data_IF_384805438277
#
_entry.id   IF_384805438277
#
_cell.length_a   1.000
_cell.length_b   1.000
_cell.length_c   1.000
_cell.angle_alpha   90.00
_cell.angle_beta   90.00
_cell.angle_gamma   90.00
#
_symmetry.space_group_name_H-M   'P 1'
#
loop_
_entity.id
_entity.type
_entity.pdbx_description
1 polymer ?
#
# COMPACT_ATOMS: atom_id res chain seq x y z
N UNK A 1 -27.77 1.78 2.59
CA UNK A 1 -27.82 2.23 0.95
C UNK A 1 -26.38 3.21 1.52
N UNK A 2 -25.72 3.64 1.01
CA UNK A 2 -24.89 4.73 1.39
C UNK A 2 -24.82 6.14 0.08
N UNK A 3 -25.48 7.20 0.38
CA UNK A 3 -25.53 7.77 -0.97
C UNK A 3 -24.55 8.57 -1.12
N UNK A 4 -24.34 7.93 -2.86
CA UNK A 4 -22.97 8.43 -3.51
C UNK A 4 -22.70 10.40 -3.46
N UNK A 5 -21.88 10.58 -3.57
CA UNK A 5 -21.98 11.73 -3.65
C UNK A 5 -22.71 11.97 -4.94
N UNK A 6 -23.62 13.80 -4.32
CA UNK A 6 -23.80 14.72 -5.91
C UNK A 6 -22.66 15.36 -6.36
N UNK A 7 -23.15 15.60 -7.77
CA UNK A 7 -22.04 16.76 -8.65
C UNK A 7 -21.52 17.74 -7.80
N UNK A 8 -22.33 18.02 -6.89
CA UNK A 8 -22.12 19.65 -6.14
C UNK A 8 -20.89 19.27 -4.70
N UNK A 9 -21.01 18.14 -4.01
CA UNK A 9 -20.30 17.45 -3.13
C UNK A 9 -18.91 17.35 -4.08
N UNK A 10 -18.51 16.45 -5.50
CA UNK A 10 -17.48 16.66 -6.25
C UNK A 10 -17.31 17.75 -6.25
N UNK A 11 -17.71 18.89 -6.99
CA UNK A 11 -17.04 19.98 -6.98
C UNK A 11 -17.07 20.89 -5.34
N UNK A 12 -17.44 20.92 -4.50
CA UNK A 12 -17.23 21.52 -3.27
C UNK A 12 -15.52 20.49 -2.73
N UNK A 13 -15.47 19.20 -2.61
CA UNK A 13 -14.82 18.75 -1.75
C UNK A 13 -13.34 19.35 -2.24
N UNK A 14 -12.89 19.53 -3.54
CA UNK A 14 -11.67 20.72 -4.02
C UNK A 14 -11.70 21.88 -3.92
N UNK A 15 -12.54 22.38 -3.29
CA UNK A 15 -12.38 23.94 -2.58
C UNK A 15 -11.38 24.36 -2.03
N UNK A 16 -10.64 25.03 -1.93
CA UNK A 16 -9.49 25.56 -1.06
C UNK A 16 -8.08 24.88 -1.61
N UNK A 17 -8.32 23.78 -2.36
CA UNK A 17 -7.07 22.97 -2.88
C UNK A 17 -6.32 23.99 -4.01
N UNK A 18 -5.15 23.95 -4.18
CA UNK A 18 -4.67 25.06 -5.52
C UNK A 18 -3.28 24.20 -5.82
N UNK A 19 -3.34 24.04 -7.12
CA UNK A 19 -1.92 23.34 -7.25
C UNK A 19 -0.64 23.97 -6.75
N UNK A 20 -0.41 25.63 -6.35
CA UNK A 20 0.75 25.94 -5.98
C UNK A 20 0.55 25.49 -4.20
N UNK A 21 1.29 24.38 -3.96
CA UNK A 21 1.01 24.32 -2.31
C UNK A 21 1.53 25.37 -1.22
N UNK A 22 2.20 26.44 -1.93
CA UNK A 22 1.83 27.45 -0.84
C UNK A 22 0.78 28.33 -0.72
N UNK A 23 0.08 28.30 -1.81
CA UNK A 23 -1.70 29.01 -1.41
C UNK A 23 -2.57 27.87 -1.02
N UNK A 24 -2.42 26.39 -1.38
CA UNK A 24 -2.99 25.69 -0.68
C UNK A 24 -3.31 25.44 0.61
N UNK A 25 -4.58 24.91 0.91
CA UNK A 25 -5.33 23.67 1.73
C UNK A 25 -5.19 22.77 1.81
N UNK A 26 -5.43 21.91 2.90
CA UNK A 26 -5.37 20.50 2.60
C UNK A 26 -6.74 20.28 2.03
N UNK A 27 -6.78 18.62 1.93
CA UNK A 27 -8.43 17.99 2.13
C UNK A 27 -9.38 18.70 2.98
N UNK A 28 -10.77 18.64 2.64
CA UNK A 28 -11.80 19.06 3.60
C UNK A 28 -11.88 17.78 4.44
N UNK A 29 -12.22 18.14 5.64
CA UNK A 29 -12.64 17.13 6.71
C UNK A 29 -13.67 16.09 6.12
N UNK A 30 -14.34 16.11 5.35
CA UNK A 30 -15.45 15.79 5.27
C UNK A 30 -14.78 14.08 3.91
N UNK A 31 -13.43 14.49 3.71
CA UNK A 31 -12.96 12.99 2.55
C UNK A 31 -12.72 12.89 3.67
N UNK A 32 -12.05 12.70 5.00
CA UNK A 32 -12.01 11.69 5.77
C UNK A 32 -12.49 11.11 7.04
N UNK A 33 -14.15 12.07 6.49
CA UNK A 33 -15.39 11.28 8.03
C UNK A 33 -16.38 11.20 7.35
N UNK A 34 -17.17 11.53 5.92
CA UNK A 34 -18.09 10.97 5.40
C UNK A 34 -17.91 9.96 4.76
N UNK A 35 -18.84 8.98 5.27
CA UNK A 35 -18.67 7.04 4.44
C UNK A 35 -19.17 7.30 3.34
N UNK A 36 -19.79 8.36 2.59
CA UNK A 36 -19.86 8.25 1.46
C UNK A 36 -18.04 8.72 0.52
N UNK A 37 -17.49 9.47 1.08
CA UNK A 37 -16.19 9.27 0.55
C UNK A 37 -15.15 8.29 0.60
N UNK A 38 -15.42 7.13 1.86
CA UNK A 38 -15.14 5.95 1.69
C UNK A 38 -15.42 5.12 0.63
N UNK A 39 -16.59 5.24 0.40
CA UNK A 39 -16.46 4.52 -0.89
C UNK A 39 -16.58 4.72 -2.08
N UNK A 40 -16.13 5.95 -2.46
CA UNK A 40 -15.51 6.57 -3.20
C UNK A 40 -13.85 6.41 -3.44
N UNK A 41 -13.46 6.00 -1.91
CA UNK A 41 -12.07 5.92 -2.08
C UNK A 41 -12.07 3.94 -2.59
N UNK A 42 -12.72 3.33 -2.42
CA UNK A 42 -12.68 2.02 -2.58
C UNK A 42 -13.20 1.87 -4.03
N UNK A 43 -13.59 2.42 -4.41
CA UNK A 43 -14.39 2.36 -6.07
C UNK A 43 -13.43 3.00 -6.73
N UNK A 44 -12.97 4.39 -6.71
CA UNK A 44 -12.49 4.91 -7.43
C UNK A 44 -10.48 5.39 -7.11
N UNK A 45 -10.30 4.66 -6.16
CA UNK A 45 -8.69 4.90 -5.78
C UNK A 45 -8.51 3.50 -5.87
N UNK A 46 -8.91 2.51 -4.97
CA UNK A 46 -8.32 1.06 -4.37
C UNK A 46 -8.80 0.46 -5.65
N UNK A 47 -9.33 0.45 -5.74
CA UNK A 47 -9.81 -0.81 -7.12
C UNK A 47 -9.42 0.08 -8.33
N UNK A 48 -8.88 0.79 -8.61
CA UNK A 48 -7.97 1.17 -9.66
C UNK A 48 -6.62 1.58 -9.95
N UNK A 49 -6.02 1.43 -9.04
CA UNK A 49 -4.69 1.87 -8.41
C UNK A 49 -3.86 0.09 -8.34
N UNK A 50 -2.52 0.15 -8.59
CA UNK A 50 -2.15 -0.73 -8.14
C UNK A 50 -2.18 -1.36 -6.31
N UNK A 51 -1.87 -2.02 -6.26
CA UNK A 51 -2.37 -2.42 -4.76
C UNK A 51 -1.22 -4.03 -4.35
N UNK A 52 -0.35 -3.57 -2.94
CA UNK A 52 0.63 -4.39 -3.02
C UNK A 52 0.06 -5.88 -2.39
N UNK A 53 0.27 -6.80 -2.41
CA UNK A 53 0.19 -8.19 -1.99
C UNK A 53 0.92 -9.17 -1.19
N UNK A 54 2.20 -9.18 -1.94
CA UNK A 54 2.79 -10.02 -0.96
C UNK A 54 4.28 -9.94 -1.51
N UNK A 55 5.54 -10.69 -0.84
CA UNK A 55 6.72 -11.07 -1.71
C UNK A 55 6.69 -12.09 -2.63
N UNK A 56 7.69 -11.99 -3.54
CA UNK A 56 7.64 -12.95 -4.92
C UNK A 56 7.45 -14.60 -3.82
N UNK A 57 8.28 -14.53 -2.88
CA UNK A 57 8.49 -16.01 -2.25
C UNK A 57 7.67 -16.72 -2.05
N UNK A 58 5.98 -16.06 -1.97
CA UNK A 58 4.62 -17.05 -1.57
C UNK A 58 4.33 -17.17 -2.48
N UNK A 59 5.12 -16.78 -3.87
CA UNK A 59 4.29 -17.47 -5.11
C UNK A 59 5.33 -17.50 -5.96
N UNK A 60 6.65 -18.29 -6.05
CA UNK A 60 7.61 -18.34 -5.94
C UNK A 60 8.16 -19.52 -7.42
N UNK A 61 7.12 -20.82 -7.02
CA UNK A 61 7.19 -22.12 -7.69
C UNK A 61 5.78 -22.35 -8.27
N UNK A 62 5.75 -22.88 -9.31
CA UNK A 62 4.67 -23.54 -10.09
C UNK A 62 3.46 -24.18 -9.34
N UNK A 63 2.47 -24.14 -9.05
CA UNK A 63 1.37 -24.58 -8.13
C UNK A 63 1.09 -23.46 -7.11
N UNK A 64 2.10 -22.66 -6.86
CA UNK A 64 2.00 -21.96 -5.37
C UNK A 64 0.99 -20.75 -5.96
N UNK A 65 -0.18 -20.23 -4.81
CA UNK A 65 -1.07 -19.17 -4.71
C UNK A 65 -0.97 -18.80 -3.18
N UNK A 66 -1.65 -17.77 -3.00
CA UNK A 66 -2.40 -16.89 -2.24
C UNK A 66 -3.43 -16.40 -2.53
N UNK A 67 -4.63 -16.60 -1.61
CA UNK A 67 -5.78 -15.58 -1.65
C UNK A 67 -6.04 -14.34 -0.69
N UNK A 68 -6.31 -13.33 -1.04
CA UNK A 68 -6.11 -11.91 -0.43
C UNK A 68 -7.72 -11.52 -0.80
N UNK A 69 -8.06 -10.62 0.13
CA UNK A 69 -8.91 -9.29 -0.47
C UNK A 69 -8.47 -8.02 -0.31
N UNK A 70 -8.72 -7.62 -1.70
CA UNK A 70 -7.92 -6.26 -2.54
C UNK A 70 -9.59 -5.15 -2.86
N UNK A 71 -9.44 -4.07 -2.23
CA UNK A 71 -10.84 -3.40 -2.48
C UNK A 71 -12.05 -4.39 -1.91
N UNK A 72 -12.31 -4.91 -1.16
CA UNK A 72 -13.51 -5.62 -0.49
C UNK A 72 -13.80 -6.73 -1.61
N UNK A 73 -12.80 -6.94 -2.66
CA UNK A 73 -12.69 -8.49 -3.57
C UNK A 73 -12.09 -9.51 -2.92
N UNK A 74 -12.44 -10.42 -3.61
CA UNK A 74 -11.27 -11.94 -3.00
C UNK A 74 -10.66 -11.79 -4.70
N UNK A 75 -9.09 -12.03 -4.54
CA UNK A 75 -8.38 -12.32 -5.08
C UNK A 75 -7.37 -13.60 -5.17
N UNK A 76 -6.93 -14.43 -6.17
CA UNK A 76 -6.23 -15.41 -5.86
C UNK A 76 -5.22 -14.82 -6.71
N UNK A 77 -3.89 -15.10 -6.36
CA UNK A 77 -2.25 -15.05 -7.07
C UNK A 77 -1.99 -16.27 -7.47
N UNK A 78 -1.75 -16.32 -8.29
CA UNK A 78 -1.19 -18.24 -8.60
C UNK A 78 0.25 -17.96 -9.65
N UNK A 79 0.92 -18.77 -9.34
CA UNK A 79 1.86 -19.28 -10.42
C UNK A 79 1.63 -20.18 -11.08
N UNK A 80 1.04 -20.02 -12.43
CA UNK A 80 0.91 -21.03 -13.17
C UNK A 80 2.00 -22.65 -13.47
N UNK A 81 1.72 -23.25 -14.50
CA UNK A 81 2.72 -24.46 -14.65
C UNK A 81 3.85 -23.84 -15.38
N UNK A 82 3.84 -23.11 -16.46
CA UNK A 82 4.96 -22.49 -17.14
C UNK A 82 5.55 -21.66 -16.15
N UNK A 83 5.37 -21.51 -15.05
CA UNK A 83 6.02 -20.43 -14.13
C UNK A 83 5.62 -19.20 -14.27
N UNK A 84 4.23 -18.44 -15.26
CA UNK A 84 3.59 -17.26 -15.55
C UNK A 84 2.89 -17.12 -14.30
N UNK A 85 3.36 -15.74 -13.97
CA UNK A 85 2.30 -15.04 -12.73
C UNK A 85 0.85 -14.83 -13.03
N UNK A 86 -0.14 -15.02 -12.31
CA UNK A 86 -1.88 -14.81 -12.49
C UNK A 86 -2.10 -14.57 -11.81
N UNK A 87 -3.28 -13.34 -11.65
CA UNK A 87 -4.13 -13.54 -10.45
C UNK A 87 -5.59 -13.21 -11.42
N UNK A 88 -6.90 -13.62 -10.55
CA UNK A 88 -8.11 -14.01 -10.60
C UNK A 88 -9.20 -13.61 -9.90
N UNK A 89 -10.34 -13.20 -9.84
CA UNK A 89 -11.25 -13.11 -8.67
C UNK A 89 -11.48 -14.38 -8.40
N UNK A 90 -11.61 -14.56 -7.14
CA UNK A 90 -11.19 -15.61 -6.30
C UNK A 90 -12.66 -16.72 -6.26
N UNK A 91 -13.16 -16.38 -7.06
CA UNK A 91 -14.79 -16.77 -7.46
C UNK A 91 -15.06 -17.90 -8.67
N UNK A 92 -15.73 -18.95 -8.15
CA UNK A 92 -16.60 -20.07 -8.71
C UNK A 92 -17.39 -19.45 -9.87
N UNK A 93 -17.02 -20.08 -10.95
CA UNK A 93 -18.04 -19.42 -12.42
C UNK A 93 -19.54 -20.24 -11.97
N UNK A 94 -19.87 -21.45 -11.18
CA UNK A 94 -20.88 -21.71 -10.92
C UNK A 94 -21.77 -21.35 -9.95
N UNK A 95 -21.76 -20.88 -8.53
CA UNK A 95 -22.39 -20.41 -7.80
C UNK A 95 -21.57 -19.34 -7.00
N UNK A 96 -20.60 -18.73 -7.30
CA UNK A 96 -19.83 -17.60 -6.49
C UNK A 96 -19.35 -18.17 -5.04
N UNK A 97 -19.16 -19.49 -4.90
CA UNK A 97 -18.47 -19.95 -3.60
C UNK A 97 -16.35 -19.46 -4.41
N UNK A 98 -15.75 -18.83 -3.14
CA UNK A 98 -14.49 -18.60 -3.19
C UNK A 98 -13.97 -20.06 -3.31
N UNK A 99 -12.84 -20.24 -4.18
CA UNK A 99 -11.88 -21.09 -4.54
C UNK A 99 -10.86 -21.67 -4.11
N UNK A 100 -9.91 -20.64 -3.61
CA UNK A 100 -9.14 -20.68 -2.66
C UNK A 100 -8.99 -19.99 -1.44
N UNK A 101 -8.06 -20.49 -0.24
CA UNK A 101 -8.21 -19.71 0.83
C UNK A 101 -6.74 -19.74 1.38
N UNK A 102 -5.78 -18.76 1.85
CA UNK A 102 -5.16 -18.98 2.52
C UNK A 102 -4.05 -18.75 1.55
N UNK A 103 -2.60 -19.56 1.60
CA UNK A 103 -1.54 -19.80 0.78
C UNK A 103 -1.48 -21.67 0.92
N UNK A 104 -0.40 -21.89 -0.54
CA UNK A 104 -0.03 -23.19 -0.81
C UNK A 104 0.00 -23.64 -1.85
N UNK A 105 0.13 -24.71 -2.05
CA UNK A 105 0.63 -25.19 -3.91
C UNK A 105 -0.33 -26.20 -4.08
N UNK A 106 -1.07 -25.71 -5.18
CA UNK A 106 -1.90 -26.80 -5.86
C UNK A 106 -1.65 -27.02 -7.45
N UNK A 107 -2.11 -28.38 -8.05
CA UNK A 107 -2.02 -28.53 -9.50
C UNK A 107 -3.06 -28.29 -10.13
N UNK A 108 -3.91 -27.30 -9.39
CA UNK A 108 -5.54 -27.06 -9.89
C UNK A 108 -6.17 -26.08 -9.28
N UNK A 109 -7.41 -25.68 -9.32
CA UNK A 109 -7.99 -25.01 -8.84
C UNK A 109 -9.67 -25.55 -9.02
N UNK A 110 -9.97 -26.15 -7.61
CA UNK A 110 -10.73 -26.82 -7.68
C UNK A 110 -11.95 -26.75 -6.49
N UNK A 111 -12.98 -25.63 -6.96
CA UNK A 111 -13.89 -25.44 -6.26
C UNK A 111 -14.54 -26.51 -5.06
N UNK A 112 -14.85 -26.14 -3.66
CA UNK A 112 -14.91 -26.75 -2.95
C UNK A 112 -16.49 -27.28 -2.45
N UNK A 113 -17.16 -26.93 -3.51
CA UNK A 113 -18.78 -26.74 -3.27
C UNK A 113 -19.14 -27.98 -4.15
N UNK A 114 -18.75 -28.13 -5.41
CA UNK A 114 -19.43 -28.79 -6.53
C UNK A 114 -18.49 -29.27 -7.41
N UNK A 115 -17.16 -29.19 -7.11
CA UNK A 115 -16.00 -29.67 -7.62
C UNK A 115 -15.46 -29.21 -9.20
N UNK A 116 -16.19 -28.27 -9.49
CA UNK A 116 -15.91 -27.66 -10.57
C UNK A 116 -14.60 -27.34 -10.75
N UNK A 117 -13.76 -27.54 -11.94
CA UNK A 117 -11.94 -27.15 -11.46
C UNK A 117 -11.55 -26.96 -12.89
N UNK A 118 -10.63 -25.58 -12.38
CA UNK A 118 -9.90 -24.94 -13.44
C UNK A 118 -8.37 -25.02 -13.09
N UNK A 119 -7.71 -25.07 -14.40
CA UNK A 119 -6.22 -24.89 -14.65
C UNK A 119 -6.05 -24.29 -13.72
N UNK A 120 -4.42 -23.88 -13.62
CA UNK A 120 -3.87 -22.65 -12.85
C UNK A 120 -4.07 -21.87 -13.90
N UNK A 121 -4.14 -21.34 -15.16
CA UNK A 121 -4.66 -20.37 -16.30
C UNK A 121 -5.74 -19.79 -16.11
N UNK A 122 -6.98 -20.12 -15.27
CA UNK A 122 -7.89 -20.02 -15.22
C UNK A 122 -9.27 -20.82 -15.81
N UNK A 123 -8.82 -21.26 -16.99
CA UNK A 123 -9.65 -22.09 -17.73
C UNK A 123 -10.62 -23.14 -17.04
N UNK A 124 -11.44 -23.67 -17.24
CA UNK A 124 -12.54 -24.60 -16.84
C UNK A 124 -12.43 -26.01 -17.76
N UNK A 125 -12.06 -27.03 -16.49
CA UNK A 125 -11.46 -28.42 -17.79
C UNK A 125 -12.70 -29.23 -17.02
N UNK A 126 -13.34 -29.07 -15.94
CA UNK A 126 -13.96 -29.93 -15.48
C UNK A 126 -15.58 -29.31 -14.73
N UNK A 127 -16.59 -29.82 -15.44
CA UNK A 127 -17.92 -29.60 -14.55
C UNK A 127 -19.07 -30.62 -14.41
N UNK A 128 -18.89 -31.29 -13.22
CA UNK A 128 -19.81 -32.92 -13.22
C UNK A 128 -21.08 -32.66 -13.17
N UNK A 129 -21.55 -33.58 -14.30
CA UNK A 129 -23.12 -33.78 -14.53
C UNK A 129 -23.62 -32.34 -15.31
N UNK A 130 -22.79 -32.21 -16.17
CA UNK A 130 -23.37 -31.02 -17.42
C UNK A 130 -23.02 -31.80 -18.75
N UNK A 131 -23.14 -32.65 -18.77
CA UNK A 131 -23.17 -33.94 -19.81
C UNK A 131 -24.11 -33.49 -21.25
N UNK A 132 -26.18 -33.35 -19.74
CA UNK A 132 -26.83 -32.68 -20.44
C UNK A 132 -27.47 -31.73 -20.64
N UNK A 133 -26.14 -30.52 -20.53
CA UNK A 133 -27.14 -29.30 -20.23
C UNK A 133 -26.63 -28.77 -22.13
N UNK A 134 -27.33 -28.17 -22.67
CA UNK A 134 -27.25 -27.19 -24.32
C UNK A 134 -26.81 -26.23 -23.87
N UNK A 135 -25.91 -26.15 -25.14
CA UNK A 135 -25.00 -24.86 -25.64
C UNK A 135 -23.85 -24.83 -24.19
N UNK A 136 -23.46 -25.79 -23.46
CA UNK A 136 -22.57 -25.75 -22.11
C UNK A 136 -21.37 -26.80 -22.71
N UNK A 137 -19.83 -25.78 -22.89
CA UNK A 137 -18.88 -26.48 -23.45
C UNK A 137 -17.49 -25.58 -22.40
N UNK A 138 -17.12 -26.43 -21.46
CA UNK A 138 -16.00 -26.17 -20.32
C UNK A 138 -14.97 -25.14 -21.27
N UNK A 139 -14.21 -25.33 -22.41
CA UNK A 139 -13.52 -24.39 -23.09
C UNK A 139 -14.13 -23.20 -23.10
N UNK A 140 -15.53 -22.66 -22.84
CA UNK A 140 -15.90 -21.28 -23.12
C UNK A 140 -15.95 -20.44 -21.60
N UNK A 141 -15.45 -21.25 -20.66
CA UNK A 141 -15.58 -20.78 -19.38
C UNK A 141 -14.17 -20.63 -18.42
N UNK A 142 -13.98 -19.22 -18.33
CA UNK A 142 -12.31 -18.75 -17.47
C UNK A 142 -13.04 -18.38 -16.31
N UNK A 143 -11.86 -17.78 -15.82
CA UNK A 143 -12.10 -17.09 -14.11
C UNK A 143 -11.75 -15.68 -14.86
N UNK A 144 -12.47 -14.79 -14.17
CA UNK A 144 -12.21 -13.55 -14.16
C UNK A 144 -10.77 -13.17 -14.02
N UNK A 145 -9.95 -12.38 -14.43
CA UNK A 145 -8.20 -12.01 -14.38
C UNK A 145 -8.55 -10.89 -14.21
N UNK A 146 -7.31 -10.30 -12.96
CA UNK A 146 -6.92 -9.25 -12.43
C UNK A 146 -5.89 -8.79 -12.97
N UNK A 147 -5.36 -8.00 -12.83
CA UNK A 147 -3.83 -7.75 -13.47
C UNK A 147 -2.82 -7.81 -12.58
N UNK A 148 -1.73 -8.29 -12.78
CA UNK A 148 -0.98 -8.59 -11.76
C UNK A 148 0.64 -8.29 -12.31
N UNK A 149 1.37 -7.82 -11.58
CA UNK A 149 2.82 -7.23 -12.09
C UNK A 149 3.84 -7.96 -10.37
N UNK A 150 4.85 -8.25 -11.04
CA UNK A 150 5.80 -8.40 -9.84
C UNK A 150 6.89 -7.02 -10.33
N UNK A 151 7.11 -6.20 -9.42
CA UNK A 151 8.07 -4.89 -9.00
C UNK A 151 8.72 -5.09 -7.61
N UNK A 152 9.85 -5.09 -8.02
CA UNK A 152 11.19 -4.99 -7.17
C UNK A 152 11.00 -5.58 -6.32
N UNK A 153 10.88 -7.46 -6.46
CA UNK A 153 10.12 -8.41 -5.90
C UNK A 153 9.36 -8.73 -5.26
N UNK A 154 8.32 -7.74 -5.28
CA UNK A 154 7.33 -7.59 -4.39
C UNK A 154 5.87 -7.86 -5.87
N UNK A 155 4.82 -8.44 -5.52
CA UNK A 155 3.72 -8.37 -5.88
C UNK A 155 2.69 -7.91 -5.92
N UNK A 156 1.97 -6.91 -7.08
CA UNK A 156 1.00 -6.14 -6.98
C UNK A 156 -0.26 -6.47 -7.88
N UNK A 157 -0.92 -6.26 -7.64
CA UNK A 157 -2.39 -6.35 -8.37
C UNK A 157 -3.15 -5.27 -8.75
N UNK A 158 -4.19 -5.04 -9.66
CA UNK A 158 -5.19 -4.32 -9.94
C UNK A 158 -6.35 -4.59 -10.79
N UNK A 159 -7.33 -4.36 -9.65
CA UNK A 159 -8.89 -4.31 -10.47
C UNK A 159 -9.19 -3.75 -11.56
N UNK A 160 -8.35 -2.44 -12.30
CA UNK A 160 -8.60 -2.17 -13.34
C UNK A 160 -8.24 -2.84 -14.44
N UNK A 161 -8.74 -3.89 -15.58
CA UNK A 161 -8.08 -4.40 -16.39
C UNK A 161 -7.76 -3.32 -17.73
N UNK A 162 -7.91 -2.33 -17.46
CA UNK A 162 -7.23 -1.07 -18.54
C UNK A 162 -6.40 -0.58 -17.55
N UNK A 163 -5.92 -0.51 -16.70
CA UNK A 163 -4.49 0.13 -15.88
C UNK A 163 -3.32 -0.55 -16.81
N UNK A 164 -2.89 1.06 -16.66
CA UNK A 164 -1.39 0.67 -17.45
C UNK A 164 -0.45 -0.31 -16.50
N UNK A 165 0.64 -0.26 -17.02
CA UNK A 165 1.67 -1.49 -16.61
C UNK A 165 1.85 -0.38 -15.11
N UNK A 166 2.56 -0.93 -13.45
CA UNK A 166 3.23 -0.48 -12.63
C UNK A 166 4.09 0.40 -13.32
N UNK A 167 5.38 -0.42 -13.63
CA UNK A 167 6.51 -0.50 -14.49
C UNK A 167 6.43 1.15 -15.27
N UNK A 168 5.65 1.36 -15.90
CA UNK A 168 5.48 2.31 -16.84
C UNK A 168 4.61 3.57 -16.32
N UNK A 169 4.16 3.18 -15.20
CA UNK A 169 3.44 4.65 -13.92
C UNK A 169 4.55 5.04 -12.93
N UNK A 170 5.75 3.93 -12.66
CA UNK A 170 6.77 4.40 -11.60
C UNK A 170 7.80 5.12 -12.28
N UNK A 171 8.04 5.22 -13.70
CA UNK A 171 9.21 5.64 -14.25
C UNK A 171 10.56 4.94 -13.59
N UNK A 172 11.66 5.98 -12.99
CA UNK A 172 12.41 5.47 -12.47
C UNK A 172 12.62 5.08 -11.31
N UNK A 173 11.39 4.90 -10.63
CA UNK A 173 11.60 4.47 -9.15
C UNK A 173 12.01 3.05 -9.13
N UNK A 174 12.09 1.93 -9.41
CA UNK A 174 12.74 0.60 -9.82
C UNK A 174 14.39 1.15 -10.00
N UNK A 175 14.85 1.66 -10.38
CA UNK A 175 16.38 2.09 -10.72
C UNK A 175 16.80 2.64 -9.31
N UNK A 176 15.95 3.46 -8.88
CA UNK A 176 16.05 4.65 -7.78
C UNK A 176 16.03 3.50 -6.37
N UNK A 177 15.21 2.66 -6.18
CA UNK A 177 15.32 1.73 -5.11
C UNK A 177 16.18 0.49 -5.47
N UNK A 178 16.47 0.24 -6.51
CA UNK A 178 17.82 -0.91 -6.40
C UNK A 178 19.26 -0.18 -6.34
N UNK A 179 19.09 1.49 -6.41
CA UNK A 179 20.33 1.81 -6.24
C UNK A 179 20.90 2.32 -4.42
N UNK A 180 19.58 2.34 -3.74
CA UNK A 180 19.85 2.48 -2.24
C UNK A 180 19.20 1.02 -1.49
N UNK A 181 18.95 -0.08 -2.76
CA UNK A 181 19.07 -1.19 -2.12
C UNK A 181 19.02 -2.04 -3.12
N UNK A 182 20.42 -2.50 -3.41
CA UNK A 182 21.23 -3.17 -4.38
C UNK A 182 20.55 -4.68 -3.49
N UNK A 183 20.44 -5.01 -2.59
CA UNK A 183 20.31 -6.17 -1.68
C UNK A 183 19.35 -6.44 -1.93
N UNK A 184 18.24 -6.04 -2.13
CA UNK A 184 17.00 -6.64 -2.30
C UNK A 184 15.75 -7.64 -2.37
N UNK A 185 16.72 -8.00 -3.70
CA UNK A 185 16.28 -9.51 -3.81
C UNK A 185 16.82 -10.55 -3.86
N UNK A 186 17.89 -10.15 -2.37
CA UNK A 186 18.47 -11.34 -1.37
C UNK A 186 17.50 -11.06 -0.03
N UNK A 187 16.45 -10.27 0.34
CA UNK A 187 15.95 -10.54 1.30
C UNK A 187 14.91 -11.14 1.46
N UNK A 188 14.37 -11.81 2.39
CA UNK A 188 13.16 -12.88 2.53
C UNK A 188 12.81 -12.17 4.09
N UNK A 189 11.19 -12.66 3.75
CA UNK A 189 10.21 -12.33 4.91
C UNK A 189 10.67 -12.39 5.93
N UNK A 190 10.52 -12.07 7.48
CA UNK A 190 11.24 -12.42 8.56
C UNK A 190 10.54 -12.09 9.76
N UNK A 191 9.47 -10.79 9.43
CA UNK A 191 8.37 -10.43 10.48
C UNK A 191 7.25 -9.42 10.08
N UNK A 192 6.09 -9.63 10.95
CA UNK A 192 5.19 -8.71 10.35
C UNK A 192 4.80 -8.31 11.90
N UNK A 193 4.52 -6.56 11.69
CA UNK A 193 3.80 -6.10 12.89
C UNK A 193 2.28 -5.95 12.13
N UNK A 194 1.49 -5.90 13.11
CA UNK A 194 0.14 -5.39 12.27
C UNK A 194 -0.72 -4.30 13.63
N UNK A 195 -1.02 -3.62 13.01
CA UNK A 195 -1.82 -2.36 13.80
C UNK A 195 -3.45 -2.35 13.28
N UNK A 196 -4.46 -2.06 14.09
CA UNK A 196 -5.74 -1.53 14.05
C UNK A 196 -5.86 -0.20 14.35
N UNK A 197 -6.24 0.96 13.97
CA UNK A 197 -5.65 2.20 13.63
C UNK A 197 -7.48 3.04 13.67
N UNK A 198 -7.73 3.39 14.70
CA UNK A 198 -8.67 4.75 14.91
C UNK A 198 -9.01 5.39 13.89
N UNK A 199 -8.45 5.44 12.56
CA UNK A 199 -8.07 6.75 11.43
C UNK A 199 -8.73 6.49 10.50
N UNK A 200 -8.60 7.51 9.58
CA UNK A 200 -8.96 7.06 7.97
C UNK A 200 -7.60 7.07 7.32
N UNK A 201 -7.30 5.85 6.13
CA UNK A 201 -6.39 5.87 5.65
C UNK A 201 -5.41 6.98 5.17
N UNK A 202 -6.37 8.28 4.61
CA UNK A 202 -5.73 9.41 4.01
C UNK A 202 -4.80 10.23 5.56
N UNK A 203 -5.34 10.33 6.89
CA UNK A 203 -4.85 11.07 7.88
C UNK A 203 -3.54 10.20 7.62
N UNK A 204 -3.21 8.74 7.77
CA UNK A 204 -2.09 7.63 7.93
C UNK A 204 -0.96 8.13 7.23
N UNK A 205 -1.63 8.05 5.62
CA UNK A 205 -0.63 8.73 4.28
C UNK A 205 -0.59 10.09 4.19
N UNK A 206 -0.86 11.05 5.36
CA UNK A 206 -0.60 11.84 5.08
C UNK A 206 0.03 12.31 6.16
N UNK A 207 0.39 11.65 7.05
CA UNK A 207 1.31 11.90 8.53
C UNK A 207 2.75 11.11 7.87
N UNK A 208 2.28 9.87 6.93
CA UNK A 208 3.71 9.44 6.61
C UNK A 208 4.50 10.51 5.31
N UNK A 209 3.66 11.39 5.20
CA UNK A 209 4.43 12.06 3.54
C UNK A 209 5.05 13.25 4.13
N UNK A 210 5.20 13.86 5.35
CA UNK A 210 5.99 14.94 5.78
C UNK A 210 6.83 14.17 7.13
N UNK A 211 7.37 15.23 7.27
CA UNK A 211 8.46 15.23 8.77
C UNK A 211 9.03 16.47 9.56
N UNK A 212 7.29 17.45 8.98
CA UNK A 212 7.27 18.54 9.70
C UNK A 212 6.83 18.39 11.40
N UNK A 213 6.06 17.28 11.44
CA UNK A 213 6.11 16.74 12.79
C UNK A 213 7.36 16.08 13.55
N UNK A 214 8.31 15.67 13.01
CA UNK A 214 9.08 15.02 13.42
C UNK A 214 10.17 15.76 14.19
N UNK A 215 10.52 16.25 14.16
CA UNK A 215 11.16 17.36 15.70
C UNK A 215 10.61 17.64 16.81
N UNK A 216 9.20 17.29 16.64
CA UNK A 216 8.55 17.53 17.78
C UNK A 216 7.85 16.07 18.42
N UNK A 217 7.41 15.25 17.71
CA UNK A 217 6.92 13.41 18.02
C UNK A 217 8.28 12.50 18.26
N UNK A 218 9.38 12.78 17.35
CA UNK A 218 10.07 11.64 16.71
C UNK A 218 11.56 11.93 17.23
N UNK A 219 11.76 12.34 18.41
CA UNK A 219 12.75 12.66 19.12
C UNK A 219 13.88 11.90 18.76
N UNK A 220 13.98 10.45 18.87
CA UNK A 220 14.77 9.40 18.85
C UNK A 220 14.87 8.93 17.48
N UNK A 221 14.10 9.52 16.24
CA UNK A 221 13.91 9.18 14.55
C UNK A 221 15.09 10.51 14.46
N UNK A 222 14.89 11.71 14.98
CA UNK A 222 15.55 12.83 14.77
C UNK A 222 17.43 12.87 15.28
N UNK A 223 17.22 11.69 15.97
CA UNK A 223 18.79 11.54 16.21
C UNK A 223 19.39 10.75 15.63
N UNK A 224 18.38 9.42 15.44
CA UNK A 224 18.97 8.56 13.83
C UNK A 224 19.54 8.93 12.70
N UNK A 225 18.75 9.87 12.33
CA UNK A 225 18.76 10.60 10.35
C UNK A 225 19.01 12.35 10.69
N UNK A 226 20.12 12.43 9.87
CA UNK A 226 20.73 13.90 9.68
C UNK A 226 19.00 14.66 9.08
N UNK A 227 18.45 15.17 9.78
CA UNK A 227 17.14 16.21 9.59
C UNK A 227 17.53 17.56 8.95
N UNK A 228 19.48 17.72 8.58
CA UNK A 228 19.72 18.89 7.98
C UNK A 228 19.84 18.24 6.17
N UNK A 229 20.07 17.20 5.66
CA UNK A 229 20.40 16.35 4.74
C UNK A 229 18.32 15.90 4.28
N UNK A 230 17.68 15.93 5.22
CA UNK A 230 16.32 15.30 4.83
C UNK A 230 15.20 15.89 3.34
N UNK A 231 15.40 14.96 2.64
CA UNK A 231 14.98 15.94 0.95
C UNK A 231 13.82 14.62 0.90
N UNK A 232 12.46 15.24 0.37
CA UNK A 232 11.47 14.56 -0.14
C UNK A 232 11.03 15.18 -1.89
N UNK A 233 11.02 14.57 -2.24
CA UNK A 233 10.73 14.29 -4.10
C UNK A 233 9.70 13.93 -4.55
N UNK A 234 9.01 14.66 -5.16
CA UNK A 234 7.55 13.74 -5.50
C UNK A 234 7.72 13.76 -7.19
N UNK A 235 7.01 12.63 -7.66
CA UNK A 235 7.04 11.93 -8.87
C UNK A 235 5.27 11.38 -9.72
N UNK A 236 4.94 11.58 -10.54
CA UNK A 236 3.57 11.42 -11.04
C UNK A 236 3.09 10.09 -9.73
N UNK A 237 3.45 8.71 -9.72
CA UNK A 237 2.11 8.29 -8.58
C UNK A 237 3.28 7.87 -6.90
N UNK A 238 4.40 8.32 -7.09
CA UNK A 238 5.19 8.04 -6.25
C UNK A 238 6.09 9.59 -5.34
N UNK A 239 6.42 9.16 -4.06
CA UNK A 239 7.67 10.16 -3.74
C UNK A 239 8.67 9.75 -2.93
N UNK A 240 9.66 10.29 -2.87
CA UNK A 240 11.30 9.71 -2.20
C UNK A 240 11.63 10.59 -0.91
N UNK A 241 11.70 10.20 0.00
CA UNK A 241 12.21 10.78 1.38
C UNK A 241 13.77 10.12 1.46
N UNK A 242 14.29 10.90 1.60
CA UNK A 242 15.92 10.76 1.22
C UNK A 242 16.66 11.37 2.46
N UNK A 243 17.38 10.53 3.46
CA UNK A 243 18.55 11.60 4.46
C UNK A 243 19.68 10.70 4.86
N UNK A 244 20.55 11.22 5.27
CA UNK A 244 21.77 10.51 5.67
C UNK A 244 21.56 10.41 6.66
N UNK A 245 22.60 9.36 7.58
CA UNK A 245 22.60 8.64 9.09
C UNK A 245 22.85 9.84 9.82
N UNK A 246 22.14 9.89 10.91
CA UNK A 246 22.70 10.73 12.41
C UNK A 246 24.40 10.69 12.39
N UNK A 247 24.79 11.75 12.72
CA UNK A 247 26.32 11.52 12.78
C UNK A 247 26.52 11.72 14.89
N UNK A 248 25.40 11.66 15.31
CA UNK A 248 25.95 11.21 16.76
C UNK A 248 25.49 10.12 17.25
N UNK A 249 26.03 9.40 18.36
CA UNK A 249 24.86 8.41 19.29
C UNK A 249 23.65 8.56 19.12
N UNK A 250 22.78 7.62 18.08
CA UNK A 250 21.15 8.05 18.53
C UNK A 250 20.95 7.25 19.92
N UNK A 251 19.45 7.77 20.00
CA UNK A 251 18.66 7.45 21.06
C UNK A 251 17.42 6.13 20.80
N UNK A 252 17.64 5.90 19.28
CA UNK A 252 16.31 4.16 19.10
C UNK A 252 16.99 3.59 18.65
N UNK A 253 17.94 2.45 18.59
CA UNK A 253 18.90 1.48 18.35
C UNK A 253 19.94 1.66 18.02
N UNK A 254 20.77 0.46 17.89
CA UNK A 254 22.34 0.27 17.88
C UNK A 254 22.79 0.43 16.10
N UNK A 255 23.45 1.61 15.95
CA UNK A 255 23.60 1.74 14.27
C UNK A 255 25.35 1.27 14.32
N UNK A 256 26.05 1.11 15.81
CA UNK A 256 27.40 0.98 15.53
C UNK A 256 28.17 -0.07 14.31
N UNK A 257 27.45 -1.08 14.31
CA UNK A 257 27.77 -1.75 12.92
C UNK A 257 26.93 -1.59 11.66
N UNK A 258 26.73 -0.77 11.36
CA UNK A 258 25.70 -0.79 10.25
C UNK A 258 25.98 -0.79 9.07
N UNK A 259 25.60 -1.05 8.13
CA UNK A 259 25.87 -1.16 6.59
C UNK A 259 24.81 -0.44 6.02
N UNK A 260 23.73 -0.50 6.36
CA UNK A 260 22.70 0.95 5.44
C UNK A 260 23.28 2.46 6.30
N UNK A 261 23.64 3.22 5.80
CA UNK A 261 23.70 4.85 6.39
C UNK A 261 23.14 5.70 5.79
N UNK A 262 22.05 5.34 5.33
CA UNK A 262 21.26 6.06 4.31
C UNK A 262 19.54 5.78 5.13
N UNK A 263 18.81 6.86 5.20
CA UNK A 263 17.22 6.33 5.25
C UNK A 263 16.86 6.77 3.93
N UNK A 264 16.11 5.62 3.28
CA UNK A 264 15.55 6.13 2.24
C UNK A 264 14.39 4.95 2.04
N UNK A 265 12.93 5.96 1.83
CA UNK A 265 12.01 5.55 1.89
C UNK A 265 10.82 5.83 0.65
N UNK A 266 10.71 5.25 0.32
CA UNK A 266 9.52 5.20 -1.05
C UNK A 266 8.13 5.22 -0.70
N UNK A 267 7.02 5.99 -0.97
CA UNK A 267 5.94 5.82 -0.56
C UNK A 267 5.13 6.12 -2.50
N UNK A 268 4.38 4.88 -2.42
CA UNK A 268 4.02 4.57 -3.55
C UNK A 268 2.28 4.34 -3.70
N UNK A 269 2.00 5.37 -4.76
CA UNK A 269 0.09 5.81 -4.52
C UNK A 269 -0.45 4.32 -4.28
N UNK A 270 -1.57 3.68 -4.14
CA UNK A 270 -2.38 5.08 -3.14
C UNK A 270 -1.72 4.62 -1.51
N UNK A 271 -1.39 3.42 -1.18
CA UNK A 271 -1.04 3.07 0.10
C UNK A 271 -0.07 2.39 0.41
N UNK A 272 1.25 2.26 -0.11
CA UNK A 272 2.06 0.91 -0.11
C UNK A 272 3.59 1.86 0.37
N UNK A 273 4.12 1.77 1.17
CA UNK A 273 5.40 2.65 1.42
C UNK A 273 6.74 0.77 1.81
N UNK A 274 7.62 1.77 0.72
CA UNK A 274 8.93 0.94 1.35
C UNK A 274 10.05 1.72 1.67
N UNK A 275 10.28 0.93 2.99
CA UNK A 275 10.79 1.75 3.90
C UNK A 275 12.12 1.27 4.16
N UNK A 276 14.10 1.64 4.08
CA UNK A 276 14.93 0.90 4.33
C UNK A 276 15.53 2.61 5.17
N UNK A 277 15.94 2.51 6.64
CA UNK A 277 16.48 2.76 7.49
C UNK A 277 17.62 1.94 8.31
N UNK A 278 19.11 3.26 8.48
CA UNK A 278 19.96 3.38 9.06
C UNK A 278 20.19 2.14 9.74
N UNK A 279 21.08 1.22 9.56
CA UNK A 279 21.13 -0.56 10.16
C UNK A 279 21.58 -1.31 9.50
N UNK A 280 20.84 -2.50 9.71
CA UNK A 280 21.20 -3.51 8.94
C UNK A 280 20.96 -3.70 7.61
N UNK A 281 21.02 -4.42 6.60
CA UNK A 281 20.21 -4.81 5.25
C UNK A 281 18.99 -4.98 5.52
N UNK A 282 17.90 -4.57 5.12
CA UNK A 282 16.40 -4.33 5.08
C UNK A 282 15.28 -3.99 4.10
N UNK A 283 14.46 -4.22 3.81
CA UNK A 283 13.42 -3.57 3.33
C UNK A 283 12.08 -3.63 4.03
N UNK A 284 11.64 -2.91 4.30
CA UNK A 284 10.39 -2.71 5.33
C UNK A 284 9.45 -2.43 4.23
N UNK A 285 7.57 -2.76 4.32
CA UNK A 285 6.92 -2.73 3.54
C UNK A 285 5.46 -2.51 4.15
N UNK A 286 5.50 -0.90 4.39
CA UNK A 286 4.29 -0.22 4.93
C UNK A 286 3.20 -0.83 4.07
N UNK A 287 1.91 -1.13 4.48
CA UNK A 287 1.04 -1.24 3.60
C UNK A 287 -0.54 -0.75 4.26
N UNK A 288 -0.96 -0.32 3.87
CA UNK A 288 -2.10 1.15 4.66
C UNK A 288 -3.22 0.50 4.09
N UNK A 289 -4.38 -0.21 4.65
CA UNK A 289 -5.38 -1.02 4.15
C UNK A 289 -7.01 -0.43 5.01
N UNK A 290 -7.45 0.75 4.31
CA UNK A 290 -8.68 0.89 4.61
C UNK A 290 -9.72 -0.38 5.05
N UNK A 291 -10.20 0.05 6.43
CA UNK A 291 -11.16 -0.72 6.86
C UNK A 291 -12.24 -0.30 7.42
N UNK A 292 -12.29 1.16 6.90
CA UNK A 292 -13.91 1.86 7.04
C UNK A 292 -13.37 3.35 6.91
N UNK A 293 -14.51 4.39 6.97
CA UNK A 293 -14.44 5.78 6.97
C UNK A 293 -12.93 6.65 8.01
N UNK A 294 -13.51 5.69 9.21
CA UNK A 294 -12.54 6.28 10.68
C UNK A 294 -11.68 5.14 11.32
N UNK A 295 -11.44 3.75 10.18
CA UNK A 295 -10.74 2.73 10.55
C UNK A 295 -9.84 2.37 9.31
N UNK A 296 -8.17 1.86 9.74
CA UNK A 296 -7.46 1.55 9.05
C UNK A 296 -6.60 0.27 10.00
N UNK A 297 -6.23 -0.76 8.67
CA UNK A 297 -5.41 -1.65 9.62
C UNK A 297 -3.96 -1.45 8.70
N UNK A 298 -3.03 -1.50 9.53
CA UNK A 298 -1.77 -1.07 9.33
C UNK A 298 -0.79 -2.56 9.07
N UNK A 299 0.07 -2.77 8.38
CA UNK A 299 0.91 -4.01 8.02
C UNK A 299 2.57 -3.68 8.00
N UNK A 300 3.58 -3.64 8.49
CA UNK A 300 4.94 -3.92 8.69
C UNK A 300 5.51 -4.64 8.43
N UNK A 301 5.70 -5.19 7.24
CA UNK A 301 6.94 -6.53 6.34
C UNK A 301 8.26 -6.21 6.85
N UNK A 302 9.02 -6.98 7.17
CA UNK A 302 10.27 -7.05 7.64
C UNK A 302 10.91 -7.83 6.65
N UNK A 303 11.47 -7.20 5.87
CA UNK A 303 12.96 -8.67 4.22
C UNK A 303 13.73 -8.12 5.22
N UNK A 304 14.52 -9.42 5.37
CA UNK A 304 15.98 -9.04 6.09
C UNK A 304 16.93 -10.12 5.33
N UNK A 305 18.49 -10.53 5.95
CA UNK A 305 19.10 -11.02 4.74
C UNK A 305 18.90 -12.37 5.55
N UNK A 306 18.39 -12.94 6.88
CA UNK A 306 17.78 -13.78 7.35
C UNK A 306 16.14 -13.74 7.88
N UNK A 307 16.01 -15.14 7.87
CA UNK A 307 14.19 -15.13 8.57
C UNK A 307 14.17 -15.28 9.77
N UNK A 308 15.29 -15.44 10.40
CA UNK A 308 15.46 -14.95 12.01
C UNK A 308 16.25 -13.84 12.33
N UNK A 309 15.99 -12.97 12.77
CA UNK A 309 16.63 -11.57 13.05
C UNK A 309 17.09 -11.83 13.97
N UNK A 310 18.41 -11.09 13.98
CA UNK A 310 19.72 -10.91 14.63
C UNK A 310 19.18 -9.92 15.90
N UNK A 311 20.11 -10.09 17.25
CA UNK A 311 19.53 -9.24 18.21
C UNK A 311 19.68 -7.83 17.85
N UNK A 312 20.03 -6.97 16.65
CA UNK A 312 20.12 -5.61 16.84
C UNK A 312 19.03 -5.33 15.55
N UNK A 313 18.50 -6.36 14.70
CA UNK A 313 17.76 -6.17 13.72
C UNK A 313 16.09 -6.40 15.02
N UNK A 314 16.11 -7.27 15.81
CA UNK A 314 15.18 -6.91 17.05
C UNK A 314 14.63 -6.22 17.77
N UNK A 315 16.27 -5.27 17.97
CA UNK A 315 15.84 -4.12 18.50
C UNK A 315 15.22 -2.85 17.37
N UNK A 316 16.21 -2.92 16.27
CA UNK A 316 15.07 -1.69 15.17
C UNK A 316 13.36 -2.22 14.71
N UNK A 317 13.24 -3.80 15.20
CA UNK A 317 11.79 -3.88 14.85
C UNK A 317 10.97 -3.49 16.80
N UNK A 318 11.73 -3.35 17.23
CA UNK A 318 10.83 -2.73 18.81
C UNK A 318 10.95 -1.70 18.77
N UNK A 319 11.93 -1.08 18.37
CA UNK A 319 11.92 0.69 17.90
C UNK A 319 10.65 1.30 16.94
N UNK A 320 10.48 0.65 16.12
CA UNK A 320 9.54 0.71 15.30
C UNK A 320 8.36 0.41 15.90
N UNK A 321 7.95 -0.52 16.41
CA UNK A 321 6.71 -1.36 17.14
C UNK A 321 6.33 0.08 18.27
N UNK A 322 7.02 0.07 19.14
CA UNK A 322 7.01 0.02 20.82
C UNK A 322 6.55 1.71 20.81
N UNK A 323 8.03 2.45 19.89
CA UNK A 323 8.35 3.88 20.19
C UNK A 323 7.72 4.68 18.80
N UNK A 324 8.35 4.55 17.54
CA UNK A 324 7.94 5.64 16.48
C UNK A 324 6.34 5.36 15.93
N UNK A 325 6.05 3.93 15.70
CA UNK A 325 4.57 3.68 15.24
C UNK A 325 3.22 3.91 16.63
N UNK A 326 3.66 3.64 17.73
CA UNK A 326 3.08 3.82 18.74
C UNK A 326 2.63 5.60 19.15
N UNK A 327 4.11 6.50 18.78
CA UNK A 327 3.87 7.85 18.32
C UNK A 327 2.86 8.40 17.41
N UNK A 328 2.93 8.10 16.54
CA UNK A 328 2.44 8.24 15.18
C UNK A 328 0.70 7.67 15.13
N UNK A 329 0.70 6.67 15.66
CA UNK A 329 -0.78 5.92 15.98
C UNK A 329 -1.88 6.83 16.53
N UNK A 330 -0.85 7.81 17.72
CA UNK A 330 -1.46 8.71 18.82
C UNK A 330 -2.01 9.84 18.07
N UNK A 331 -1.07 10.00 16.95
CA UNK A 331 -1.32 11.37 16.53
C UNK A 331 -2.26 11.29 15.16
N UNK A 332 -2.77 10.29 14.69
CA UNK A 332 -3.39 10.43 13.42
C UNK A 332 -5.16 10.07 13.99
N UNK A 333 -4.92 9.27 15.67
CA UNK A 333 -6.40 8.95 16.27
C UNK A 333 -6.77 10.29 16.78
N UNK A 334 -5.61 11.23 17.14
CA UNK A 334 -6.21 12.55 17.54
C UNK A 334 -6.90 13.27 16.35
N UNK A 335 -5.96 13.16 15.24
CA UNK A 335 -6.49 14.06 14.24
C UNK A 335 -7.66 13.37 13.80
N UNK A 336 -8.21 11.97 13.60
CA UNK A 336 -9.53 11.68 13.27
C UNK A 336 -10.51 12.30 13.81
N UNK A 337 -10.13 12.44 15.34
CA UNK A 337 -11.40 12.62 16.42
C UNK A 337 -11.38 14.31 16.26
N UNK A 338 -10.46 14.89 15.50
CA UNK A 338 -10.53 16.77 15.43
C UNK A 338 -11.01 17.00 13.97
N UNK A 339 -10.67 15.92 13.32
CA UNK A 339 -11.77 16.13 11.83
C UNK A 339 -13.50 16.23 12.01
N UNK A 340 -13.73 15.09 12.94
CA UNK A 340 -15.06 15.06 12.80
C UNK A 340 -15.94 16.30 13.97
N UNK A 341 -15.38 16.82 14.61
CA UNK A 341 -15.69 18.38 14.87
C UNK A 341 -15.99 19.33 13.89
N UNK A 342 -17.12 20.16 14.05
CA UNK A 342 -17.30 21.15 13.31
C UNK A 342 -16.20 22.30 13.21
N UNK A 343 -15.49 22.29 14.11
CA UNK A 343 -14.53 23.67 14.32
C UNK A 343 -13.27 23.38 13.10
N UNK A 344 -13.54 22.06 13.09
CA UNK A 344 -12.32 22.03 11.80
C UNK A 344 -13.19 22.18 10.40
N UNK A 345 -12.49 22.58 9.34
CA UNK A 345 -12.64 21.94 7.53
C UNK A 345 -11.58 22.03 6.71
N UNK A 346 -10.49 22.39 6.86
CA UNK A 346 -9.39 22.17 6.45
C UNK A 346 -8.57 22.93 7.16
N UNK A 347 -6.74 22.87 6.93
CA UNK A 347 -5.70 22.87 7.39
C UNK A 347 -5.09 23.92 6.38
N UNK A 348 -3.58 24.53 6.68
CA UNK A 348 -2.83 25.24 5.76
C UNK A 348 -1.92 23.83 5.60
N UNK A 349 -1.65 24.03 3.91
CA UNK A 349 -0.29 23.22 3.66
C UNK A 349 0.96 24.10 4.38
N UNK A 350 2.03 23.64 4.93
CA UNK A 350 3.14 24.44 5.56
C UNK A 350 4.39 23.59 3.97
N UNK A 351 4.64 25.01 3.52
CA UNK A 351 5.37 24.79 1.99
C UNK A 351 7.24 25.13 2.32
N UNK A 352 7.77 24.34 2.11
CA UNK A 352 9.59 24.39 2.07
C UNK A 352 9.69 24.83 0.67
N UNK A 353 9.77 25.74 -0.10
CA UNK A 353 10.36 25.53 -1.45
C UNK A 353 11.93 25.05 -1.68
N UNK A 354 12.29 24.57 -0.73
CA UNK A 354 13.76 24.16 -0.97
C UNK A 354 13.06 22.38 -1.20
N UNK A 355 12.25 22.00 -0.69
CA UNK A 355 11.78 20.61 -0.61
C UNK A 355 12.83 19.91 0.77
N UNK A 356 12.70 20.19 1.73
CA UNK A 356 13.29 19.30 2.88
C UNK A 356 12.24 18.87 3.80
N UNK A 357 12.51 18.27 4.61
CA UNK A 357 11.65 16.73 5.45
C UNK A 357 10.53 17.76 6.29
N UNK A 358 10.52 18.89 6.42
CA UNK A 358 9.75 19.26 6.91
C UNK A 358 9.00 20.29 6.12
N UNK A 359 9.21 20.11 4.58
CA UNK A 359 7.89 20.71 4.12
C UNK A 359 6.90 19.67 3.46
N UNK A 360 5.21 20.21 3.58
CA UNK A 360 4.92 19.33 3.42
C UNK A 360 4.14 18.92 1.70
N UNK A 361 5.18 19.77 0.80
CA UNK A 361 4.24 19.14 -0.37
C UNK A 361 4.52 17.87 -1.11
N UNK A 362 4.43 16.23 -0.13
CA UNK A 362 4.58 15.34 -0.94
C UNK A 362 2.98 15.09 -0.22
N UNK A 363 2.68 15.47 0.98
CA UNK A 363 1.04 15.06 1.21
C UNK A 363 0.57 16.48 0.47
N UNK A 364 0.74 17.13 0.02
CA UNK A 364 -0.02 17.96 -0.85
C UNK A 364 0.00 17.41 -2.57
N UNK A 365 1.19 16.73 -2.77
CA UNK A 365 1.07 16.05 -3.83
C UNK A 365 -0.17 14.91 -3.58
N UNK A 366 -0.14 14.13 -2.76
CA UNK A 366 -1.06 12.99 -2.37
C UNK A 366 -2.54 13.85 -2.33
N UNK A 367 -2.92 14.85 -1.73
CA UNK A 367 -4.09 15.19 -2.02
C UNK A 367 -4.60 15.97 -3.59
N UNK A 368 -3.55 15.74 -4.13
CA UNK A 368 -3.74 16.07 -5.73
C UNK A 368 -4.16 14.91 -6.54
N UNK A 369 -3.81 14.14 -6.24
CA UNK A 369 -3.96 12.44 -6.56
C UNK A 369 -5.37 12.42 -6.27
N UNK A 370 -5.54 12.53 -4.77
CA UNK A 370 -7.32 11.81 -4.58
C UNK A 370 -7.73 12.83 -5.13
N UNK A 371 -7.88 13.92 -5.42
CA UNK A 371 -8.88 14.87 -5.88
C UNK A 371 -9.06 14.65 -7.38
N UNK A 372 -8.48 14.49 -7.95
CA UNK A 372 -8.31 13.84 -9.37
C UNK A 372 -8.93 12.80 -9.56
N UNK A 373 -8.47 11.53 -8.84
CA UNK A 373 -9.46 10.32 -8.31
C UNK A 373 -10.59 10.41 -8.59
N UNK A 374 -10.84 11.23 -7.72
CA UNK A 374 -12.62 11.81 -7.45
C UNK A 374 -13.00 12.59 -7.93
N UNK A 375 -12.41 13.38 -8.94
CA UNK A 375 -12.81 14.36 -10.64
C UNK A 375 -13.21 13.23 -11.66
N UNK A 376 -12.31 11.58 -11.33
CA UNK A 376 -12.81 10.97 -13.01
C UNK A 376 -13.85 10.27 -12.11
N UNK A 377 -14.39 9.81 -11.06
CA UNK A 377 -15.56 9.34 -10.75
C UNK A 377 -17.07 10.16 -10.67
N UNK A 378 -16.38 11.25 -10.79
CA UNK A 378 -18.00 12.33 -10.36
C UNK A 378 -18.83 11.71 -11.60
N UNK A 379 -20.34 11.91 -11.27
CA UNK A 379 -21.35 11.52 -12.43
C UNK A 379 -21.25 12.24 -13.88
#
# INVERSE_FOLDING_TARGET
MTLRPSQNDFASIREGYSPNPSASLSLKSDAYTDPCWHDVDVSAILAKTWQWVCHVEKVRNPGDYLAVEIAGQPVAVVRDREGVLRAFYNVCKHRAHALLSGEGNSNKIMCPYHAWTYRLDGQLVRAPHTDTLENFQTKDICLDQVQVEEFCGFIYVNLDPSAPSLKSQTGDLETEIRHWAPDIDKLTFAHRLTYDIKSNWKNIVDNFLECYHCPTAHKDFCSLVDMSTYKVTTHGIYSSHMADAGKSANTAYDVSNATVRTHAVWWLWPNTCLMRYPGRSSMIVLSIIPAGPDRTFETYDFFLESKEPDATELQTIKYLDEVLQAEDIGLVESVQKGMNTPAFTQGRIVNDPNGSGQSEHALHHFHGLVLDAYARAAP
#
